data_IF_212735418947
#
_entry.id   IF_212735418947
#
_cell.length_a   1.000
_cell.length_b   1.000
_cell.length_c   1.000
_cell.angle_alpha   90.00
_cell.angle_beta   90.00
_cell.angle_gamma   90.00
#
_symmetry.space_group_name_H-M   'P 1'
#
loop_
_entity.id
_entity.type
_entity.pdbx_description
1 polymer ?
#
# COMPACT_ATOMS: atom_id res chain seq x y z
N UNK A 1 -53.84 -9.33 22.57
CA UNK A 1 -52.89 -9.26 21.27
C UNK A 1 -51.91 -8.06 21.27
N UNK A 2 -50.92 -8.10 22.31
CA UNK A 2 -49.52 -7.06 22.37
C UNK A 2 -48.18 -7.64 22.83
N UNK A 3 -48.46 -8.96 22.42
CA UNK A 3 -46.80 -9.72 22.45
C UNK A 3 -45.70 -9.92 21.62
N UNK A 4 -46.66 -9.14 20.16
CA UNK A 4 -46.00 -9.60 18.57
C UNK A 4 -44.94 -9.05 18.28
N UNK A 5 -45.34 -7.23 18.47
CA UNK A 5 -44.62 -6.65 18.01
C UNK A 5 -43.10 -6.27 18.26
N UNK A 6 -42.49 -6.61 18.52
CA UNK A 6 -41.18 -6.41 19.41
C UNK A 6 -39.98 -7.23 18.91
N UNK A 7 -40.45 -8.33 17.53
CA UNK A 7 -39.56 -9.33 17.05
C UNK A 7 -39.12 -8.37 15.27
N UNK A 8 -40.05 -7.46 14.77
CA UNK A 8 -39.59 -6.94 13.84
C UNK A 8 -38.63 -5.78 13.54
N UNK A 9 -38.10 -5.38 14.86
CA UNK A 9 -37.69 -4.05 14.66
C UNK A 9 -35.90 -4.32 14.91
N UNK A 10 -35.75 -5.60 15.03
CA UNK A 10 -34.22 -5.77 14.77
C UNK A 10 -33.45 -6.27 14.30
N UNK A 11 -34.02 -6.59 12.87
CA UNK A 11 -34.15 -6.93 11.66
C UNK A 11 -33.19 -5.99 10.50
N UNK A 12 -33.03 -4.26 10.47
CA UNK A 12 -32.56 -3.64 10.32
C UNK A 12 -31.69 -2.73 10.32
N UNK A 13 -30.95 -3.07 11.47
CA UNK A 13 -29.42 -3.07 12.23
C UNK A 13 -28.05 -3.73 11.40
N UNK A 14 -28.87 -4.61 10.14
CA UNK A 14 -27.72 -5.13 9.13
C UNK A 14 -28.03 -3.88 8.26
N UNK A 15 -27.75 -2.61 8.13
CA UNK A 15 -27.64 -1.86 7.35
C UNK A 15 -26.03 -1.46 7.04
N UNK A 16 -25.67 -2.51 5.76
CA UNK A 16 -25.09 -2.39 4.65
C UNK A 16 -23.51 -2.32 5.51
N UNK A 17 -22.75 -3.56 5.50
CA UNK A 17 -21.48 -3.77 5.44
C UNK A 17 -20.60 -3.50 4.69
N UNK A 18 -21.15 -2.34 3.51
CA UNK A 18 -20.89 -2.25 2.64
C UNK A 18 -19.25 -2.24 1.85
N UNK A 19 -19.08 -2.84 1.15
CA UNK A 19 -17.65 -3.13 0.91
C UNK A 19 -16.91 -1.85 0.68
N UNK A 20 -15.97 -1.38 1.10
CA UNK A 20 -14.76 -0.44 1.16
C UNK A 20 -13.68 -0.21 0.27
N UNK A 21 -13.93 -1.73 -0.60
CA UNK A 21 -12.58 -2.11 -1.25
C UNK A 21 -12.73 -0.77 -2.15
N UNK A 22 -11.35 -0.25 -2.26
CA UNK A 22 -10.82 0.84 -3.49
C UNK A 22 -11.88 2.64 -3.41
N UNK A 23 -13.04 2.59 -2.59
CA UNK A 23 -13.30 3.92 -2.10
C UNK A 23 -12.41 5.06 -1.73
N UNK A 24 -11.44 4.52 -0.79
CA UNK A 24 -10.91 6.11 -0.91
C UNK A 24 -9.22 5.69 -0.89
N UNK A 25 -8.26 6.61 -0.92
CA UNK A 25 -7.23 6.85 -1.37
C UNK A 25 -6.71 6.78 0.16
N UNK A 26 -5.41 5.98 0.25
CA UNK A 26 -4.05 6.41 0.80
C UNK A 26 -3.36 7.06 0.58
N UNK A 27 -2.67 7.98 1.60
CA UNK A 27 -1.16 8.32 1.77
C UNK A 27 -0.42 7.31 2.05
N UNK A 28 0.39 6.65 0.64
CA UNK A 28 1.70 6.19 1.32
C UNK A 28 2.71 6.93 1.39
N UNK A 29 3.15 7.00 2.21
CA UNK A 29 4.26 8.13 2.21
C UNK A 29 5.65 7.28 2.66
N UNK A 30 7.14 7.60 2.44
CA UNK A 30 7.95 7.07 2.54
C UNK A 30 9.51 8.62 2.88
N UNK A 31 9.39 8.69 4.57
CA UNK A 31 10.44 9.84 4.99
C UNK A 31 11.85 8.76 5.00
N UNK A 32 12.59 9.30 3.84
CA UNK A 32 13.68 9.07 4.01
C UNK A 32 15.05 9.40 5.22
N UNK A 33 16.18 8.93 5.15
CA UNK A 33 16.93 9.03 6.30
C UNK A 33 17.88 10.57 6.05
N UNK A 34 18.08 10.77 4.79
CA UNK A 34 17.93 12.21 4.14
C UNK A 34 17.54 13.01 4.70
N UNK A 35 16.11 12.95 4.92
CA UNK A 35 15.28 14.21 5.14
C UNK A 35 14.23 14.57 3.92
N UNK A 36 14.46 13.46 2.87
CA UNK A 36 13.51 13.30 1.52
C UNK A 36 11.86 12.84 2.32
N UNK A 37 10.96 13.14 1.26
CA UNK A 37 9.55 12.68 1.52
C UNK A 37 9.23 12.88 0.57
N UNK A 38 8.51 11.13 -0.03
CA UNK A 38 7.99 10.93 -1.25
C UNK A 38 5.90 10.45 -0.79
N UNK A 39 5.43 10.92 -1.70
CA UNK A 39 4.16 11.24 -1.35
C UNK A 39 3.42 10.23 -2.63
N UNK A 40 2.66 8.85 -1.66
CA UNK A 40 1.75 8.65 -3.02
C UNK A 40 0.35 8.04 -2.45
N UNK A 41 -0.74 8.83 -3.51
CA UNK A 41 -2.41 8.78 -3.04
C UNK A 41 -2.62 7.65 -4.03
N UNK A 42 -2.55 6.39 -3.21
CA UNK A 42 -3.14 4.82 -4.14
C UNK A 42 -4.48 4.36 -3.11
N UNK A 43 -4.98 3.85 -3.97
CA UNK A 43 -6.21 2.99 -3.53
C UNK A 43 -5.68 1.36 -3.36
N UNK A 44 -6.30 1.11 -2.30
CA UNK A 44 -6.33 -0.14 -1.53
C UNK A 44 -7.39 -1.39 -2.20
N UNK A 45 -6.95 -2.53 -2.08
CA UNK A 45 -8.50 -3.45 -2.36
C UNK A 45 -7.54 -4.62 -1.15
N UNK A 46 -8.58 -5.17 -0.73
CA UNK A 46 -8.81 -6.73 -0.05
C UNK A 46 -8.69 -7.49 -1.09
N UNK A 47 -8.73 -7.34 -1.94
CA UNK A 47 -9.32 -8.74 -3.12
C UNK A 47 -8.66 -8.65 -4.45
N UNK A 48 -8.48 -9.46 -4.62
CA UNK A 48 -7.79 -9.28 -6.54
C UNK A 48 -8.62 -9.09 -6.99
N UNK A 49 -8.44 -8.00 -8.22
CA UNK A 49 -9.38 -7.29 -9.37
C UNK A 49 -8.91 -8.14 -10.84
N UNK A 50 -10.34 -8.72 -11.13
CA UNK A 50 -10.26 -9.51 -12.14
C UNK A 50 -9.89 -8.26 -13.77
N UNK A 51 -10.50 -7.61 -13.26
CA UNK A 51 -10.42 -6.22 -14.26
C UNK A 51 -9.61 -5.42 -14.96
N UNK A 52 -8.33 -6.15 -14.30
CA UNK A 52 -7.25 -5.01 -14.23
C UNK A 52 -5.71 -5.98 -14.65
N UNK A 53 -6.04 -7.28 -15.09
CA UNK A 53 -5.20 -7.93 -14.87
C UNK A 53 -5.31 -9.19 -16.06
N UNK A 54 -4.59 -9.14 -16.95
CA UNK A 54 -4.63 -10.04 -17.79
C UNK A 54 -3.86 -10.92 -17.63
N UNK A 55 -4.69 -12.77 -17.46
CA UNK A 55 -3.83 -13.82 -16.15
C UNK A 55 -2.63 -14.05 -17.34
N UNK A 56 -1.88 -13.33 -17.80
CA UNK A 56 -0.65 -14.19 -18.17
C UNK A 56 0.50 -13.58 -17.41
N UNK A 57 0.76 -12.17 -16.68
CA UNK A 57 1.65 -11.57 -16.26
C UNK A 57 1.83 -11.92 -14.56
N UNK A 58 0.86 -12.52 -14.06
CA UNK A 58 1.23 -13.14 -12.57
C UNK A 58 1.56 -14.78 -12.48
N UNK A 59 2.58 -14.76 -12.82
CA UNK A 59 3.16 -15.99 -12.78
C UNK A 59 4.23 -15.86 -10.78
N UNK A 60 3.65 -15.28 -10.56
CA UNK A 60 3.39 -15.15 -8.81
C UNK A 60 2.19 -15.71 -8.43
N UNK A 61 1.58 -16.30 -9.14
CA UNK A 61 -0.02 -17.15 -8.73
C UNK A 61 0.00 -18.23 -7.68
N UNK A 62 0.59 -18.81 -7.15
CA UNK A 62 0.19 -20.08 -6.61
C UNK A 62 -0.06 -19.78 -5.14
N UNK A 63 0.50 -18.52 -4.15
CA UNK A 63 0.53 -18.64 -2.87
C UNK A 63 -0.28 -17.30 -2.38
N UNK A 64 -0.76 -16.38 -2.97
CA UNK A 64 -1.66 -15.67 -2.39
C UNK A 64 -3.11 -15.83 -2.65
N UNK A 65 -3.58 -16.63 -2.94
CA UNK A 65 -5.18 -17.21 -2.35
C UNK A 65 -5.15 -17.00 -0.66
N UNK A 66 -6.19 -15.87 -0.66
CA UNK A 66 -7.19 -16.00 0.64
C UNK A 66 -6.58 -14.85 1.74
N UNK A 67 -7.04 -13.82 1.85
CA UNK A 67 -7.28 -12.93 1.81
C UNK A 67 -5.55 -12.32 3.11
N UNK A 68 -4.20 -12.69 2.44
CA UNK A 68 -2.92 -12.08 3.00
C UNK A 68 -2.61 -11.73 2.20
N UNK A 69 -3.52 -10.79 1.44
CA UNK A 69 -2.28 -9.77 0.48
C UNK A 69 -3.37 -8.31 1.22
N UNK A 70 -3.09 -7.25 0.66
CA UNK A 70 -3.61 -6.13 0.59
C UNK A 70 -2.63 -5.84 -1.36
N UNK A 71 -3.60 -5.11 -1.68
CA UNK A 71 -3.21 -4.45 -3.25
C UNK A 71 -3.15 -3.04 -3.72
N UNK A 72 -2.58 -2.72 -4.11
CA UNK A 72 -2.47 -0.96 -4.30
C UNK A 72 -2.71 -1.36 -5.57
N UNK A 73 -3.06 0.04 -5.68
CA UNK A 73 -3.21 0.82 -7.25
C UNK A 73 -1.87 0.50 -7.77
N UNK A 74 -2.27 0.37 -9.64
CA UNK A 74 -0.60 0.15 -9.94
C UNK A 74 0.13 -1.20 -9.56
N UNK A 75 -0.69 -2.20 -9.15
CA UNK A 75 -0.24 -3.45 -9.28
C UNK A 75 0.75 -4.02 -8.13
N UNK A 76 0.63 -2.86 -7.34
CA UNK A 76 1.82 -3.42 -6.53
C UNK A 76 0.75 -4.08 -5.47
N UNK A 77 1.92 -4.80 -4.50
CA UNK A 77 0.83 -5.69 -3.76
C UNK A 77 2.19 -6.09 -1.87
N UNK A 78 1.19 -5.99 -1.31
CA UNK A 78 1.39 -6.15 0.48
C UNK A 78 0.81 -7.32 0.41
N UNK A 79 2.23 -8.31 1.32
CA UNK A 79 1.74 -9.16 1.67
C UNK A 79 1.63 -9.37 3.02
N UNK A 80 0.28 -9.72 3.99
CA UNK A 80 0.12 -9.90 5.45
C UNK A 80 0.56 -11.00 6.05
N UNK A 81 1.72 -11.07 6.90
CA UNK A 81 2.37 -11.78 7.36
C UNK A 81 1.24 -12.66 8.74
N UNK A 82 1.41 -13.58 9.42
CA UNK A 82 0.76 -13.99 10.56
C UNK A 82 1.20 -12.67 11.62
N UNK A 83 2.70 -12.12 11.99
CA UNK A 83 2.76 -11.31 13.18
C UNK A 83 2.15 -9.79 12.63
N UNK A 84 1.05 -9.53 12.00
CA UNK A 84 0.44 -8.08 11.64
C UNK A 84 1.59 -7.60 10.92
N UNK A 85 1.67 -7.52 9.83
CA UNK A 85 3.01 -7.05 9.38
C UNK A 85 2.83 -7.20 8.19
N UNK A 86 2.62 -5.69 7.57
CA UNK A 86 2.50 -5.43 5.36
C UNK A 86 4.25 -5.47 5.32
N UNK A 87 4.24 -6.61 4.36
CA UNK A 87 5.62 -6.77 3.37
C UNK A 87 5.07 -6.62 2.01
N UNK A 88 6.12 -5.93 1.35
CA UNK A 88 6.14 -6.19 -0.29
C UNK A 88 7.54 -5.69 -0.64
N UNK A 89 7.31 -5.78 -2.39
CA UNK A 89 8.92 -5.26 -3.20
C UNK A 89 8.08 -5.16 -4.35
N UNK A 90 8.35 -4.06 -4.99
CA UNK A 90 8.10 -3.34 -6.32
C UNK A 90 8.66 -2.21 -6.40
N UNK A 91 8.85 -2.08 -7.96
CA UNK A 91 9.08 -0.39 -8.42
C UNK A 91 8.36 0.25 -8.46
N UNK A 92 9.08 1.32 -7.64
CA UNK A 92 8.03 2.32 -7.67
C UNK A 92 9.25 3.63 -8.59
N UNK A 93 8.21 4.86 -9.18
CA UNK A 93 8.25 6.20 -9.85
C UNK A 93 8.74 7.09 -9.68
N UNK A 94 9.26 8.10 -9.21
CA UNK A 94 8.81 9.61 -8.95
C UNK A 94 9.01 10.68 -10.49
N UNK A 95 8.40 10.57 -11.15
CA UNK A 95 8.38 11.14 -12.51
C UNK A 95 8.28 12.80 -12.31
N UNK A 96 7.94 13.52 -11.40
CA UNK A 96 7.96 14.87 -11.15
C UNK A 96 8.87 15.23 -11.10
N UNK A 97 9.63 16.25 -11.12
CA UNK A 97 10.30 17.46 -10.88
C UNK A 97 11.02 17.76 -9.66
N UNK A 98 11.62 16.56 -8.84
CA UNK A 98 11.61 16.55 -7.64
C UNK A 98 13.00 16.62 -7.01
N UNK A 99 12.75 17.43 -5.82
CA UNK A 99 14.83 17.53 -5.75
C UNK A 99 14.64 16.19 -4.06
N UNK A 100 15.55 15.06 -4.75
CA UNK A 100 15.97 14.43 -4.05
C UNK A 100 18.05 14.11 -3.70
N UNK A 101 17.72 13.43 -2.73
CA UNK A 101 19.23 12.88 -2.49
C UNK A 101 20.75 13.53 -2.94
N UNK A 102 20.63 14.78 -2.50
CA UNK A 102 21.85 15.51 -2.87
C UNK A 102 21.80 16.59 -3.27
N UNK A 103 20.51 17.20 -3.65
CA UNK A 103 20.12 18.21 -4.23
C UNK A 103 19.70 18.18 -5.95
N UNK A 104 19.83 16.36 -6.16
CA UNK A 104 19.60 16.27 -7.31
C UNK A 104 18.20 16.70 -8.27
N UNK A 105 18.06 16.96 -9.47
CA UNK A 105 16.62 17.51 -9.53
C UNK A 105 16.08 16.38 -11.35
N UNK A 106 15.27 15.56 -11.04
CA UNK A 106 14.98 14.78 -12.04
C UNK A 106 13.90 13.86 -11.72
N UNK A 107 13.69 12.58 -12.45
CA UNK A 107 13.03 11.67 -12.35
C UNK A 107 13.49 10.43 -11.53
N UNK A 108 12.93 9.59 -10.53
CA UNK A 108 13.92 8.67 -9.98
C UNK A 108 13.15 7.66 -9.79
N UNK A 109 13.66 6.49 -10.11
CA UNK A 109 13.11 5.04 -10.31
C UNK A 109 14.00 3.74 -9.25
N UNK A 110 13.53 3.31 -8.81
CA UNK A 110 13.77 2.32 -7.75
C UNK A 110 12.91 1.03 -7.49
N UNK A 111 14.13 0.00 -6.84
CA UNK A 111 12.77 -1.18 -6.39
C UNK A 111 12.52 -0.68 -4.47
N UNK A 112 11.62 -0.95 -4.73
CA UNK A 112 11.31 -0.48 -2.77
C UNK A 112 10.87 -1.82 -2.32
N UNK A 113 11.19 -1.85 -1.31
CA UNK A 113 11.19 -3.54 -0.18
C UNK A 113 10.55 -2.45 0.79
N UNK A 114 9.37 -2.92 1.32
CA UNK A 114 8.87 -2.52 2.45
C UNK A 114 8.77 -3.54 3.74
N UNK A 115 8.58 -2.84 4.96
CA UNK A 115 8.12 -3.97 6.11
C UNK A 115 7.23 -2.77 6.92
N UNK A 116 6.64 -3.35 7.62
CA UNK A 116 5.81 -2.61 8.83
C UNK A 116 4.69 -3.08 9.67
N UNK A 117 4.70 -3.39 10.72
CA UNK A 117 3.53 -3.50 11.45
C UNK A 117 2.52 -3.05 11.47
N UNK A 118 1.04 -3.24 11.38
CA UNK A 118 0.07 -2.73 10.73
C UNK A 118 -1.21 -2.73 12.02
N UNK A 119 -1.78 -1.74 11.77
CA UNK A 119 -3.12 -2.25 12.56
C UNK A 119 -4.53 -1.71 11.83
N UNK A 120 -5.81 -2.13 11.84
CA UNK A 120 -6.96 -2.49 11.50
C UNK A 120 -7.60 -1.99 12.10
N UNK A 121 -8.50 -0.71 11.69
CA UNK A 121 -9.21 -0.07 12.10
C UNK A 121 -10.51 -0.31 11.68
N UNK A 122 -11.56 -0.85 12.07
CA UNK A 122 -12.50 -1.66 11.12
C UNK A 122 -11.96 -1.81 9.71
N UNK A 123 -12.67 -1.23 8.63
CA UNK A 123 -11.77 -1.79 7.15
C UNK A 123 -9.84 -0.69 6.85
N UNK A 124 -9.71 -0.05 7.47
CA UNK A 124 -8.78 1.16 7.15
C UNK A 124 -7.52 0.16 7.87
N UNK A 125 -6.32 0.00 6.83
CA UNK A 125 -5.12 0.03 7.08
C UNK A 125 -4.19 0.84 7.46
N UNK A 126 -3.58 0.93 9.17
CA UNK A 126 -2.98 1.67 9.32
C UNK A 126 -1.39 1.30 9.50
N UNK A 127 0.09 2.18 9.14
CA UNK A 127 1.05 2.00 9.49
C UNK A 127 1.61 3.17 9.79
N UNK A 128 2.11 3.40 10.86
CA UNK A 128 2.85 4.57 11.32
C UNK A 128 4.36 4.94 11.55
N UNK A 129 4.67 3.44 11.21
CA UNK A 129 6.38 3.57 11.69
C UNK A 129 7.02 2.04 10.95
N UNK A 130 6.70 1.76 9.71
CA UNK A 130 7.43 1.06 8.93
C UNK A 130 8.88 1.16 8.34
N UNK A 131 9.34 0.42 8.06
CA UNK A 131 10.97 0.44 7.60
C UNK A 131 11.20 0.20 6.39
N UNK A 132 11.96 1.18 5.27
CA UNK A 132 12.09 0.48 3.91
C UNK A 132 13.34 0.59 3.51
N UNK A 133 13.76 0.19 2.37
CA UNK A 133 15.27 0.09 1.66
C UNK A 133 14.51 0.22 0.31
N UNK A 134 15.20 1.44 0.05
CA UNK A 134 14.88 1.77 -1.87
C UNK A 134 16.36 1.89 -2.63
N UNK A 135 16.42 0.74 -3.86
CA UNK A 135 17.65 0.60 -4.11
C UNK A 135 16.79 1.69 -5.78
N UNK A 136 17.87 2.91 -5.70
CA UNK A 136 17.88 3.54 -6.77
C UNK A 136 18.69 2.86 -8.03
N UNK A 137 17.88 2.50 -8.98
CA UNK A 137 18.28 2.17 -10.37
C UNK A 137 18.69 3.18 -10.75
N UNK A 138 18.55 4.18 -11.25
CA UNK A 138 18.70 5.31 -12.25
C UNK A 138 19.47 6.31 -11.43
N UNK A 139 20.33 5.78 -10.61
CA UNK A 139 21.94 7.03 -9.68
C UNK A 139 22.91 7.33 -10.77
N UNK A 140 22.89 6.23 -11.46
CA UNK A 140 23.98 6.82 -12.81
C UNK A 140 23.93 7.87 -13.51
N UNK A 141 22.92 8.05 -14.27
CA UNK A 141 22.11 9.34 -14.77
C UNK A 141 22.63 10.70 -14.40
N UNK A 142 22.73 10.73 -12.93
CA UNK A 142 23.15 11.58 -11.88
C UNK A 142 24.44 11.97 -11.38
N UNK A 143 25.26 11.03 -12.01
CA UNK A 143 26.34 10.80 -11.94
C UNK A 143 27.11 10.27 -10.43
N UNK A 144 25.64 9.49 -9.60
CA UNK A 144 26.09 9.01 -8.46
C UNK A 144 26.31 7.47 -8.57
N UNK A 145 27.07 6.35 -8.09
CA UNK A 145 26.65 4.80 -7.78
C UNK A 145 25.07 4.80 -7.53
N UNK A 146 24.96 3.25 -7.90
CA UNK A 146 23.75 2.50 -7.32
C UNK A 146 23.72 2.13 -5.90
N UNK A 147 22.61 3.17 -4.64
CA UNK A 147 22.58 3.27 -3.82
C UNK A 147 21.03 2.98 -3.14
N UNK A 148 21.47 2.04 -1.71
CA UNK A 148 20.69 1.51 -0.88
C UNK A 148 20.29 2.48 0.10
N UNK A 149 19.01 3.73 -0.32
CA UNK A 149 18.54 4.59 0.71
C UNK A 149 17.41 4.02 1.40
N UNK A 150 17.42 4.27 2.73
CA UNK A 150 16.54 3.89 3.67
C UNK A 150 15.79 5.09 4.44
N UNK A 151 14.74 4.45 5.21
CA UNK A 151 14.22 5.56 6.03
C UNK A 151 12.64 4.42 6.46
N UNK A 152 11.47 5.28 6.89
CA UNK A 152 10.53 5.17 7.62
C UNK A 152 9.53 5.74 6.33
N UNK A 153 8.44 4.21 6.56
CA UNK A 153 6.97 4.91 5.45
C UNK A 153 5.62 4.42 6.17
N UNK A 154 4.89 5.00 6.16
CA UNK A 154 3.57 5.15 6.53
C UNK A 154 2.35 4.77 5.48
N UNK A 155 1.23 4.38 6.04
CA UNK A 155 0.28 3.79 5.48
C UNK A 155 -0.95 4.58 6.17
N UNK A 156 -1.59 5.63 5.58
CA UNK A 156 -2.76 6.70 5.93
C UNK A 156 -3.79 7.03 5.52
N UNK A 157 -5.16 6.33 5.56
CA UNK A 157 -6.38 6.54 4.63
C UNK A 157 -6.64 7.95 5.07
N UNK A 158 -6.65 8.42 3.47
CA UNK A 158 -7.16 10.25 3.66
C UNK A 158 -8.71 10.46 3.81
#
# INVERSE_FOLDING_TARGET
>A
MKKLLYIFTFSFLVFGCTKENGKKPYNFALFFDSGDEWHFEWKIYEKYRKDHYDDEDLAQDVTLKHGRAIYLENDKVLIKTESKKLMGSFLIEKTQTTLFSGNQTGSFEGFLTVEGSYEKKGRKFIVEDGKFEFLWTNAEAYGMQDTVLKGKWTLKRL
#
